data_IF_467660067833
#
_entry.id   IF_467660067833
#
_cell.length_a   1.000
_cell.length_b   1.000
_cell.length_c   1.000
_cell.angle_alpha   90.00
_cell.angle_beta   90.00
_cell.angle_gamma   90.00
#
_symmetry.space_group_name_H-M   'P 1'
#
loop_
_entity.id
_entity.type
_entity.pdbx_description
1 polymer ?
#
# COMPACT_ATOMS: atom_id res chain seq x y z
N UNK A 1 23.02 -40.17 9.22
CA UNK A 1 22.00 -39.11 9.07
C UNK A 1 21.15 -39.34 9.94
N UNK A 2 21.12 -38.29 10.92
CA UNK A 2 20.16 -38.46 12.10
C UNK A 2 18.75 -37.90 11.29
N UNK A 3 17.99 -38.03 12.46
CA UNK A 3 16.53 -37.92 12.19
C UNK A 3 16.31 -35.58 12.09
N UNK A 4 16.95 -35.40 13.08
CA UNK A 4 16.98 -33.77 12.82
C UNK A 4 17.44 -33.44 11.79
N UNK A 5 18.54 -33.94 10.42
CA UNK A 5 18.96 -33.63 9.23
C UNK A 5 18.24 -33.72 8.31
N UNK A 6 16.85 -34.66 8.55
CA UNK A 6 15.95 -35.01 7.57
C UNK A 6 14.82 -34.11 7.99
N UNK A 7 14.57 -33.28 8.92
CA UNK A 7 13.22 -32.64 9.21
C UNK A 7 13.69 -30.88 8.62
N UNK A 8 15.49 -30.74 8.66
CA UNK A 8 15.57 -29.04 8.25
C UNK A 8 15.05 -29.06 6.90
N UNK A 9 15.48 -30.31 6.09
CA UNK A 9 15.68 -30.51 4.62
C UNK A 9 14.11 -30.64 3.83
N UNK A 10 13.22 -31.21 4.58
CA UNK A 10 11.42 -31.11 4.69
C UNK A 10 11.03 -29.47 4.01
N UNK A 11 11.78 -28.45 5.35
CA UNK A 11 11.48 -27.24 5.28
C UNK A 11 11.54 -26.43 4.36
N UNK A 12 13.37 -26.75 3.45
CA UNK A 12 13.38 -25.76 2.35
C UNK A 12 13.06 -26.32 1.49
N UNK A 13 12.08 -27.56 1.59
CA UNK A 13 11.33 -27.54 -0.17
C UNK A 13 9.93 -27.05 0.09
N UNK A 14 9.37 -26.99 0.71
CA UNK A 14 7.86 -26.11 1.00
C UNK A 14 7.71 -24.63 1.23
N UNK A 15 8.69 -24.17 1.47
CA UNK A 15 8.93 -22.67 1.11
C UNK A 15 9.57 -21.81 0.03
N UNK A 16 8.77 -21.04 -0.38
CA UNK A 16 9.12 -20.26 -1.38
C UNK A 16 10.65 -19.39 -1.53
N UNK A 17 10.75 -19.96 -2.78
CA UNK A 17 11.89 -18.83 -2.76
C UNK A 17 12.33 -17.62 -3.35
N UNK A 18 12.88 -17.05 -1.85
CA UNK A 18 13.22 -15.43 -2.20
C UNK A 18 14.48 -15.30 -3.45
N UNK A 19 12.69 -14.28 -4.45
CA UNK A 19 13.13 -13.17 -5.55
C UNK A 19 14.63 -12.39 -5.01
N UNK A 20 15.85 -12.31 -5.48
CA UNK A 20 16.53 -11.08 -5.45
C UNK A 20 16.84 -10.18 -6.54
N UNK A 21 16.94 -11.11 -7.73
CA UNK A 21 16.90 -10.08 -8.70
C UNK A 21 16.02 -10.92 -10.05
N UNK A 22 15.56 -9.43 -11.06
CA UNK A 22 14.94 -10.20 -12.13
C UNK A 22 14.94 -8.84 -12.76
N UNK A 23 14.98 -9.22 -14.47
CA UNK A 23 15.28 -8.00 -15.52
C UNK A 23 13.90 -8.42 -16.21
N UNK A 24 12.80 -7.01 -17.07
CA UNK A 24 12.33 -7.46 -17.91
C UNK A 24 12.73 -6.37 -18.99
N UNK A 25 12.14 -6.35 -20.35
CA UNK A 25 12.64 -6.09 -21.19
C UNK A 25 11.41 -5.44 -22.39
N UNK A 26 10.60 -4.32 -22.36
CA UNK A 26 10.07 -4.55 -23.39
C UNK A 26 10.00 -3.20 -24.60
N UNK A 27 9.55 -2.72 -25.53
CA UNK A 27 9.42 -1.83 -26.86
C UNK A 27 7.84 -1.51 -26.48
N UNK A 28 7.98 -0.15 -25.90
CA UNK A 28 6.91 0.95 -26.13
C UNK A 28 6.77 1.78 -27.00
N UNK A 29 5.49 1.63 -27.86
CA UNK A 29 5.34 2.37 -28.73
C UNK A 29 5.30 4.27 -28.28
N UNK A 30 5.95 4.72 -28.12
CA UNK A 30 6.24 6.11 -27.17
C UNK A 30 8.09 6.41 -27.77
N UNK A 31 8.49 7.52 -28.45
CA UNK A 31 9.55 8.08 -28.47
C UNK A 31 10.35 8.80 -27.30
N UNK A 32 11.91 8.49 -27.61
CA UNK A 32 12.56 7.96 -26.26
C UNK A 32 12.53 9.19 -25.67
N UNK A 33 12.56 10.39 -26.16
CA UNK A 33 12.90 11.60 -24.79
C UNK A 33 11.95 11.41 -24.77
N UNK A 34 10.14 11.55 -25.29
CA UNK A 34 8.54 11.51 -24.69
C UNK A 34 8.61 10.85 -22.93
N UNK A 35 9.06 9.22 -23.54
CA UNK A 35 8.98 8.03 -22.08
C UNK A 35 10.35 9.09 -21.09
N UNK A 36 11.49 9.06 -21.10
CA UNK A 36 12.78 9.64 -20.59
C UNK A 36 12.17 10.77 -19.75
N UNK A 37 11.52 11.73 -20.69
CA UNK A 37 11.33 13.14 -19.68
C UNK A 37 10.29 12.68 -18.86
N UNK A 38 9.71 11.81 -19.27
CA UNK A 38 8.15 11.49 -17.91
C UNK A 38 8.40 10.64 -16.83
N UNK A 39 9.40 9.24 -16.98
CA UNK A 39 10.10 9.02 -16.10
C UNK A 39 11.04 9.34 -14.90
N UNK A 40 11.92 10.72 -15.82
CA UNK A 40 12.87 11.55 -14.86
C UNK A 40 11.74 12.50 -14.24
N UNK A 41 10.82 12.92 -13.94
CA UNK A 41 10.10 14.02 -13.53
C UNK A 41 9.65 13.64 -12.42
N UNK A 42 10.53 13.17 -11.44
CA UNK A 42 10.07 12.76 -10.12
C UNK A 42 9.24 12.83 -9.06
N UNK A 43 9.04 14.55 -9.93
CA UNK A 43 8.28 15.35 -8.91
C UNK A 43 7.10 14.70 -9.09
N UNK A 44 6.61 14.59 -10.41
CA UNK A 44 5.25 14.38 -10.97
C UNK A 44 4.90 12.99 -10.73
N UNK A 45 5.46 12.34 -10.31
CA UNK A 45 5.09 10.35 -9.79
C UNK A 45 3.45 10.74 -9.22
N UNK A 46 3.19 11.22 -8.32
CA UNK A 46 2.13 11.41 -7.53
C UNK A 46 1.11 11.49 -9.03
N UNK A 47 1.29 11.94 -9.81
CA UNK A 47 0.20 12.20 -10.82
C UNK A 47 0.54 11.42 -12.00
N UNK A 48 1.21 10.61 -12.12
CA UNK A 48 1.35 9.07 -12.93
C UNK A 48 0.84 8.38 -11.98
N UNK A 49 1.42 7.79 -10.71
CA UNK A 49 0.97 6.78 -10.28
C UNK A 49 0.01 7.28 -8.93
N UNK A 50 -1.05 8.03 -9.00
CA UNK A 50 -1.85 8.51 -7.65
C UNK A 50 -2.53 7.54 -6.58
N UNK A 51 -2.88 6.01 -7.45
CA UNK A 51 -2.82 5.21 -6.39
C UNK A 51 -1.92 4.56 -5.56
N UNK A 52 -0.56 4.85 -6.42
CA UNK A 52 0.65 3.52 -5.62
C UNK A 52 1.81 5.16 -4.92
N UNK A 53 1.90 6.37 -5.47
CA UNK A 53 2.69 6.99 -4.79
C UNK A 53 1.90 8.18 -4.55
N UNK A 54 1.64 8.34 -2.82
CA UNK A 54 0.60 9.56 -2.20
C UNK A 54 1.54 10.93 -2.39
N UNK A 55 2.75 11.15 -2.07
CA UNK A 55 3.71 12.03 -2.00
C UNK A 55 5.29 11.91 -2.51
N UNK A 56 5.81 12.61 -2.92
CA UNK A 56 7.10 13.14 -3.32
C UNK A 56 7.77 14.27 -2.35
N UNK A 57 8.34 14.52 -1.88
CA UNK A 57 9.14 15.37 -1.67
C UNK A 57 10.49 15.53 -1.81
N UNK A 58 10.89 16.39 -2.79
CA UNK A 58 12.66 16.57 -3.20
C UNK A 58 12.62 17.11 -2.11
N UNK A 59 14.40 16.44 -1.53
CA UNK A 59 15.34 16.98 -0.27
C UNK A 59 16.36 17.41 -0.89
N UNK A 60 16.54 17.03 -1.98
CA UNK A 60 18.28 17.61 -2.90
C UNK A 60 18.16 16.94 -4.70
N UNK A 61 18.37 18.14 -5.07
CA UNK A 61 18.52 18.45 -6.46
C UNK A 61 19.54 19.17 -7.31
N UNK A 62 20.59 17.96 -7.47
CA UNK A 62 21.32 18.48 -8.69
C UNK A 62 21.20 18.37 -10.03
N UNK A 63 21.88 18.96 -11.26
CA UNK A 63 22.08 18.43 -12.40
C UNK A 63 21.63 17.23 -12.80
N UNK A 64 22.41 15.73 -12.54
CA UNK A 64 22.14 14.75 -12.51
C UNK A 64 21.58 13.68 -11.11
N UNK A 65 21.22 14.01 -9.98
CA UNK A 65 20.98 13.17 -8.98
C UNK A 65 19.53 13.82 -8.37
N UNK A 66 18.89 13.41 -8.14
CA UNK A 66 17.83 14.27 -7.41
C UNK A 66 17.26 12.94 -5.83
N UNK A 67 17.42 13.40 -4.76
CA UNK A 67 16.89 12.85 -3.77
C UNK A 67 15.80 13.59 -2.99
N UNK A 68 14.64 12.40 -3.17
CA UNK A 68 13.23 12.66 -2.84
C UNK A 68 13.02 11.59 -1.56
N UNK A 69 12.39 12.30 -0.82
CA UNK A 69 11.18 11.39 0.28
C UNK A 69 9.59 11.05 -0.65
N UNK A 70 9.46 9.96 -0.69
CA UNK A 70 8.67 9.35 -1.31
C UNK A 70 7.69 8.42 -0.94
N UNK A 71 6.06 8.70 -0.82
CA UNK A 71 5.66 8.01 0.33
C UNK A 71 4.60 7.15 -0.81
N UNK A 72 4.63 5.68 -0.67
CA UNK A 72 4.17 4.39 -1.30
C UNK A 72 2.97 4.14 -0.65
N UNK A 73 2.14 3.40 -1.52
CA UNK A 73 0.93 2.64 -0.61
C UNK A 73 0.58 2.04 -2.09
N UNK A 74 0.33 0.85 -1.76
CA UNK A 74 0.09 -0.82 -2.32
C UNK A 74 -0.78 -1.57 -1.35
N UNK A 75 -1.71 -2.39 -2.03
CA UNK A 75 -2.59 -3.23 -1.57
C UNK A 75 -2.64 -3.24 0.42
N UNK A 76 -2.85 -1.86 0.71
CA UNK A 76 -2.86 -1.14 2.31
C UNK A 76 -1.70 -1.34 2.70
N UNK A 77 -0.29 -1.71 2.02
CA UNK A 77 1.46 -1.43 2.66
C UNK A 77 0.75 0.25 2.49
N UNK A 78 1.81 0.77 3.67
CA UNK A 78 2.12 2.11 3.00
C UNK A 78 3.41 2.26 3.72
N UNK A 79 4.26 3.09 3.05
CA UNK A 79 5.66 3.07 3.59
C UNK A 79 6.52 4.21 2.92
N UNK A 80 7.31 5.19 3.63
CA UNK A 80 7.95 6.06 3.29
C UNK A 80 9.56 5.77 3.00
N UNK A 81 10.17 5.79 2.05
CA UNK A 81 11.41 6.18 1.49
C UNK A 81 11.96 6.95 0.96
N UNK A 82 13.48 7.21 1.22
CA UNK A 82 14.08 8.09 0.86
C UNK A 82 14.99 7.53 -0.34
N UNK A 83 14.69 8.09 -1.65
CA UNK A 83 15.27 7.27 -3.15
C UNK A 83 16.13 8.63 -3.41
N UNK A 84 17.28 8.21 -3.92
CA UNK A 84 18.04 8.34 -4.74
C UNK A 84 18.39 8.28 -6.38
N UNK A 85 17.89 9.15 -6.98
CA UNK A 85 17.63 9.05 -8.84
C UNK A 85 18.79 9.42 -9.00
N UNK A 86 19.20 8.99 -9.88
CA UNK A 86 20.57 9.28 -10.89
C UNK A 86 20.19 9.36 -12.27
N UNK A 87 20.34 10.29 -13.18
CA UNK A 87 19.50 10.11 -14.21
C UNK A 87 20.89 10.38 -15.46
N UNK A 88 20.95 9.51 -16.03
CA UNK A 88 21.90 10.15 -17.46
C UNK A 88 21.25 10.08 -18.86
N UNK A 89 21.00 11.66 -19.14
CA UNK A 89 19.68 11.93 -19.95
C UNK A 89 19.24 10.79 -21.37
N UNK A 90 18.16 10.37 -21.32
CA UNK A 90 17.60 9.67 -22.35
C UNK A 90 18.64 8.30 -22.58
N UNK A 91 19.34 8.00 -21.54
CA UNK A 91 19.95 6.61 -21.80
C UNK A 91 19.69 5.74 -19.90
N UNK A 92 19.51 6.21 -19.17
CA UNK A 92 19.84 5.23 -17.97
C UNK A 92 19.00 6.40 -17.08
N UNK A 93 18.33 5.57 -16.32
CA UNK A 93 17.60 5.82 -14.91
C UNK A 93 18.13 5.06 -13.79
N UNK A 94 19.07 5.30 -13.11
CA UNK A 94 19.00 4.92 -11.45
C UNK A 94 18.49 5.44 -10.42
N UNK A 95 17.69 3.99 -10.21
CA UNK A 95 16.82 4.71 -7.95
C UNK A 95 17.48 3.38 -7.54
N UNK A 96 17.43 4.23 -6.64
CA UNK A 96 18.41 3.52 -4.99
C UNK A 96 17.97 3.99 -3.72
N UNK A 97 16.95 2.95 -3.27
CA UNK A 97 16.56 3.45 -2.43
C UNK A 97 17.78 3.37 -0.73
N UNK A 98 18.02 4.49 -0.45
CA UNK A 98 18.95 5.07 0.31
C UNK A 98 18.43 5.16 2.16
N UNK A 99 17.25 4.86 2.45
CA UNK A 99 16.75 5.02 3.79
C UNK A 99 15.00 4.17 3.51
N UNK A 100 14.86 3.25 4.63
CA UNK A 100 13.50 2.36 4.60
C UNK A 100 13.67 1.47 4.57
N UNK A 101 12.31 0.34 4.22
CA UNK A 101 12.53 -1.28 4.56
C UNK A 101 12.94 -1.58 3.15
N UNK A 102 13.26 -0.74 2.35
CA UNK A 102 13.58 -1.44 0.55
C UNK A 102 15.21 -0.69 0.78
N UNK A 103 15.88 -0.32 2.19
CA UNK A 103 17.24 0.08 1.04
C UNK A 103 18.14 -0.71 0.89
N UNK A 104 18.84 -0.52 -0.48
CA UNK A 104 19.58 -1.30 -1.02
C UNK A 104 19.05 -1.69 -1.89
N UNK A 105 17.87 -1.78 -2.35
CA UNK A 105 17.14 -2.07 -3.57
C UNK A 105 17.82 -0.74 -4.57
N UNK A 106 17.73 -1.34 -5.65
CA UNK A 106 18.55 -0.94 -6.83
C UNK A 106 17.68 -0.92 -8.05
N UNK A 107 17.09 -0.61 -8.86
CA UNK A 107 16.19 -0.07 -10.26
C UNK A 107 17.15 0.40 -11.15
N UNK A 108 17.67 -0.39 -12.01
CA UNK A 108 18.27 0.69 -13.11
C UNK A 108 17.50 0.46 -14.51
N UNK A 109 16.71 1.64 -15.21
CA UNK A 109 16.14 1.41 -16.31
C UNK A 109 17.05 2.14 -17.17
N UNK A 110 16.89 1.08 -18.90
CA UNK A 110 17.96 1.99 -19.80
C UNK A 110 16.87 1.43 -21.04
N UNK A 111 17.25 2.69 -21.54
CA UNK A 111 16.26 3.70 -22.58
C UNK A 111 17.22 3.24 -23.57
N UNK A 112 16.84 2.72 -24.75
CA UNK A 112 17.15 2.27 -25.99
C UNK A 112 16.25 2.89 -27.35
N UNK A 113 16.21 3.83 -28.38
CA UNK A 113 15.77 4.43 -28.98
C UNK A 113 15.32 3.40 -30.13
N UNK A 114 14.40 2.67 -30.90
CA UNK A 114 14.06 2.02 -31.97
C UNK A 114 13.05 2.47 -33.00
N UNK A 115 13.74 3.54 -33.99
CA UNK A 115 12.67 4.50 -34.79
C UNK A 115 12.06 5.05 -33.88
N UNK A 116 10.51 4.89 -34.04
CA UNK A 116 9.81 5.99 -33.22
C UNK A 116 9.05 5.52 -31.81
N UNK A 117 9.91 4.42 -31.77
CA UNK A 117 9.03 3.66 -30.14
C UNK A 117 10.80 3.86 -29.56
N UNK A 118 10.69 2.92 -28.39
CA UNK A 118 11.36 3.02 -27.05
C UNK A 118 11.58 1.32 -26.85
N UNK A 119 12.59 1.05 -26.72
CA UNK A 119 13.37 -0.50 -25.50
C UNK A 119 13.73 0.19 -24.67
N UNK A 120 13.04 -0.63 -23.48
CA UNK A 120 13.11 -0.24 -21.69
C UNK A 120 13.74 -1.75 -21.08
N UNK A 121 14.87 -1.24 -20.91
CA UNK A 121 14.46 -2.89 -19.93
C UNK A 121 15.18 -2.31 -18.44
N UNK A 122 14.41 -2.43 -17.37
CA UNK A 122 14.70 -2.68 -16.32
C UNK A 122 15.32 -3.57 -15.24
N UNK A 123 16.51 -3.61 -14.54
CA UNK A 123 17.31 -4.78 -14.01
C UNK A 123 16.57 -4.22 -12.56
N UNK A 124 16.17 -5.26 -11.73
CA UNK A 124 15.45 -4.58 -10.29
C UNK A 124 16.76 -5.66 -9.60
N UNK A 125 17.09 -4.76 -8.77
CA UNK A 125 17.96 -5.58 -7.46
C UNK A 125 17.26 -5.13 -6.32
N UNK A 126 15.96 -6.33 -5.69
CA UNK A 126 15.27 -6.32 -4.45
C UNK A 126 16.40 -6.35 -3.01
N UNK A 127 16.92 -5.73 -2.30
CA UNK A 127 17.12 -5.71 -0.80
C UNK A 127 15.94 -5.19 -0.14
N UNK A 128 15.31 -6.50 0.58
CA UNK A 128 14.01 -5.79 1.30
C UNK A 128 13.98 -6.29 2.82
N UNK A 129 13.53 -6.15 3.86
CA UNK A 129 13.35 -5.93 4.73
C UNK A 129 12.00 -5.67 5.58
N UNK A 130 11.64 -6.31 6.41
CA UNK A 130 10.22 -5.85 7.51
C UNK A 130 8.95 -5.80 6.62
N UNK A 131 8.36 -4.83 6.53
CA UNK A 131 7.01 -5.01 6.15
C UNK A 131 6.90 -5.35 4.72
N UNK A 132 8.17 -5.37 3.68
CA UNK A 132 8.76 -5.34 2.23
C UNK A 132 9.08 -6.34 2.18
N UNK A 133 9.51 -7.39 3.26
CA UNK A 133 10.33 -8.61 2.68
C UNK A 133 9.11 -9.78 2.30
N UNK A 134 7.88 -9.87 2.39
CA UNK A 134 6.82 -10.40 1.89
C UNK A 134 7.09 -10.20 0.28
N UNK A 135 6.93 -8.95 -0.40
CA UNK A 135 7.45 -8.86 -2.06
C UNK A 135 8.41 -9.89 -2.49
N UNK A 136 9.65 -10.24 -1.52
CA UNK A 136 10.75 -11.39 -2.00
C UNK A 136 9.83 -12.79 -2.37
N UNK A 137 8.91 -12.83 -1.69
CA UNK A 137 8.34 -14.34 -1.78
C UNK A 137 7.44 -14.56 -2.85
N UNK A 138 6.88 -13.38 -3.45
CA UNK A 138 5.57 -13.05 -4.82
C UNK A 138 6.51 -14.19 -6.11
N UNK A 139 5.88 -14.91 -6.61
CA UNK A 139 6.34 -15.42 -7.81
C UNK A 139 7.11 -14.09 -8.95
N UNK A 140 8.23 -14.38 -9.82
CA UNK A 140 8.50 -13.50 -10.52
C UNK A 140 7.58 -13.12 -11.75
N UNK A 141 6.68 -13.70 -11.86
CA UNK A 141 5.85 -13.19 -12.73
C UNK A 141 4.95 -12.41 -12.75
N UNK A 142 4.28 -12.21 -11.33
CA UNK A 142 3.78 -11.11 -10.75
C UNK A 142 4.61 -9.84 -10.69
N UNK A 143 6.29 -9.82 -9.97
CA UNK A 143 6.57 -8.80 -10.29
C UNK A 143 6.62 -8.46 -11.45
N UNK A 144 7.02 -9.19 -12.33
CA UNK A 144 7.60 -8.64 -13.90
C UNK A 144 5.58 -7.83 -14.10
N UNK A 145 4.54 -8.65 -13.63
CA UNK A 145 3.31 -8.16 -13.93
C UNK A 145 3.04 -6.65 -13.60
N UNK A 146 3.56 -6.48 -12.23
CA UNK A 146 3.27 -5.28 -11.10
C UNK A 146 4.15 -4.12 -12.38
N UNK A 147 5.39 -4.58 -12.75
CA UNK A 147 6.09 -3.56 -13.45
C UNK A 147 6.04 -2.86 -14.81
N UNK A 148 5.23 -4.55 -15.32
CA UNK A 148 4.61 -4.01 -16.53
C UNK A 148 3.06 -2.78 -16.35
N UNK A 149 2.54 -3.15 -15.10
CA UNK A 149 1.81 -2.42 -15.06
C UNK A 149 1.61 -0.75 -15.02
N UNK A 150 3.03 -0.85 -13.94
CA UNK A 150 3.60 0.66 -13.78
C UNK A 150 4.30 1.32 -14.89
N UNK A 151 5.04 0.70 -15.98
CA UNK A 151 5.44 1.31 -16.76
C UNK A 151 4.51 1.62 -18.27
N UNK A 152 3.33 0.91 -18.05
CA UNK A 152 2.23 1.52 -18.30
C UNK A 152 1.49 2.61 -18.36
N UNK A 153 1.53 3.11 -17.12
CA UNK A 153 1.02 4.58 -16.85
C UNK A 153 1.77 5.55 -17.62
N UNK A 154 3.31 5.04 -16.86
CA UNK A 154 4.23 5.78 -17.72
C UNK A 154 4.18 6.13 -19.27
N UNK A 155 3.89 5.23 -19.86
CA UNK A 155 3.87 5.14 -21.09
C UNK A 155 2.14 6.00 -21.36
N UNK A 156 1.10 5.82 -21.10
CA UNK A 156 0.14 6.27 -21.18
C UNK A 156 -0.15 7.88 -20.84
N UNK A 157 0.89 8.31 -19.56
CA UNK A 157 1.18 9.29 -19.42
C UNK A 157 1.87 10.34 -20.04
N UNK A 158 3.11 9.82 -20.92
CA UNK A 158 3.90 9.92 -22.13
C UNK A 158 3.53 10.58 -23.06
N UNK A 159 2.14 9.93 -23.66
CA UNK A 159 1.45 10.56 -24.44
C UNK A 159 0.77 12.00 -24.84
N UNK A 160 0.32 12.44 -23.25
CA UNK A 160 -0.47 13.41 -23.14
C UNK A 160 0.06 14.54 -23.57
N UNK A 161 -0.39 15.60 -23.99
CA UNK A 161 -0.25 17.02 -24.20
C UNK A 161 0.03 17.93 -23.29
N UNK A 162 0.93 19.00 -22.78
CA UNK A 162 0.90 20.19 -21.63
C UNK A 162 -0.46 20.40 -21.59
N UNK A 163 -1.07 20.58 -22.34
CA UNK A 163 -3.05 20.89 -22.03
C UNK A 163 -3.84 19.25 -20.85
N UNK A 164 -3.60 18.36 -21.51
CA UNK A 164 -3.91 17.18 -21.20
C UNK A 164 -3.19 16.86 -19.32
N UNK A 165 -1.63 17.11 -19.31
CA UNK A 165 -1.20 16.86 -17.97
C UNK A 165 -1.72 18.01 -17.44
N UNK A 166 -1.68 19.58 -17.33
CA UNK A 166 -2.32 20.41 -16.86
C UNK A 166 -4.33 19.79 -16.15
N UNK A 167 -4.32 19.85 -16.99
CA UNK A 167 -6.18 19.22 -16.90
C UNK A 167 -5.47 18.08 -15.58
N UNK A 168 -5.34 17.36 -15.88
CA UNK A 168 -5.45 16.30 -14.84
C UNK A 168 -4.51 16.15 -14.08
N UNK A 169 -3.44 16.87 -13.86
CA UNK A 169 -3.33 17.95 -12.45
C UNK A 169 -4.15 18.59 -11.63
N UNK A 170 -5.15 19.07 -12.09
CA UNK A 170 -5.84 20.23 -11.80
C UNK A 170 -7.29 19.06 -11.09
N UNK A 171 -7.07 18.40 -11.81
CA UNK A 171 -7.93 17.56 -11.51
C UNK A 171 -7.80 16.76 -10.12
N UNK A 172 -6.58 16.14 -9.96
CA UNK A 172 -5.64 15.51 -9.16
C UNK A 172 -5.85 16.30 -7.62
N UNK A 173 -5.08 17.64 -8.08
CA UNK A 173 -5.11 18.56 -6.88
C UNK A 173 -6.90 18.93 -6.02
N UNK A 174 -7.67 19.36 -7.21
CA UNK A 174 -8.92 19.82 -6.67
C UNK A 174 -10.23 18.51 -5.86
N UNK A 175 -9.91 17.15 -6.75
CA UNK A 175 -10.85 15.90 -6.70
C UNK A 175 -10.16 14.42 -6.52
N UNK A 176 -8.68 15.01 -6.44
CA UNK A 176 -8.36 13.46 -5.56
C UNK A 176 -7.90 12.70 -6.23
N UNK A 177 -8.67 12.61 -7.66
CA UNK A 177 -8.65 11.69 -8.73
C UNK A 177 -8.14 12.37 -10.23
N UNK A 178 -7.37 11.57 -10.99
CA UNK A 178 -7.23 11.39 -12.25
C UNK A 178 -8.50 12.13 -13.03
N UNK A 179 -8.26 13.13 -14.30
CA UNK A 179 -9.48 13.27 -15.24
C UNK A 179 -9.69 11.73 -15.70
N UNK A 180 -10.99 11.86 -15.91
CA UNK A 180 -11.49 10.84 -17.07
C UNK A 180 -11.76 11.37 -18.02
N UNK A 181 -11.57 10.14 -18.95
CA UNK A 181 -11.13 10.51 -20.60
C UNK A 181 -12.13 11.69 -21.62
N UNK A 182 -13.58 12.14 -20.86
CA UNK A 182 -14.04 12.92 -21.13
C UNK A 182 -14.10 14.46 -20.50
N UNK A 183 -13.60 14.49 -19.62
CA UNK A 183 -13.16 15.75 -18.83
C UNK A 183 -11.91 16.21 -19.33
N UNK A 184 -11.11 15.36 -19.80
CA UNK A 184 -9.16 15.37 -19.97
C UNK A 184 -9.29 16.19 -21.37
N UNK A 185 -10.22 15.54 -22.46
CA UNK A 185 -10.75 16.00 -23.61
C UNK A 185 -11.24 16.84 -23.68
N UNK A 186 -12.43 17.68 -23.08
CA UNK A 186 -13.39 19.01 -23.13
C UNK A 186 -12.11 19.35 -22.33
N UNK A 187 -11.95 19.41 -21.58
CA UNK A 187 -11.01 21.01 -20.82
C UNK A 187 -9.46 21.22 -21.32
N UNK A 188 -8.72 20.12 -21.99
CA UNK A 188 -7.66 20.35 -22.49
C UNK A 188 -7.99 20.84 -24.04
N UNK A 189 -9.09 21.20 -24.62
CA UNK A 189 -9.21 21.37 -25.56
C UNK A 189 -9.76 23.26 -25.16
N UNK A 190 -10.66 23.46 -24.24
CA UNK A 190 -10.96 24.68 -24.13
C UNK A 190 -9.70 25.27 -23.58
N UNK A 191 -8.39 24.89 -22.67
CA UNK A 191 -7.10 25.39 -22.22
C UNK A 191 -6.60 25.83 -23.95
N UNK A 192 -6.78 24.57 -24.78
CA UNK A 192 -6.01 24.89 -25.70
C UNK A 192 -6.37 25.82 -26.42
N UNK A 193 -7.69 25.91 -26.68
CA UNK A 193 -8.26 27.36 -27.48
C UNK A 193 -8.30 28.50 -26.66
N UNK A 194 -7.56 28.97 -25.15
CA UNK A 194 -7.60 30.07 -25.17
C UNK A 194 -8.88 30.24 -23.70
N UNK A 195 -10.30 29.44 -24.42
CA UNK A 195 -11.60 29.84 -23.97
C UNK A 195 -11.71 29.78 -22.49
N UNK A 196 -10.66 29.25 -21.52
CA UNK A 196 -10.47 29.31 -20.57
C UNK A 196 -9.31 29.19 -20.00
N UNK A 197 -9.14 29.72 -18.50
CA UNK A 197 -7.42 29.60 -18.51
C UNK A 197 -7.54 28.43 -17.06
N UNK A 198 -6.20 28.32 -16.72
CA UNK A 198 -5.98 27.01 -15.45
C UNK A 198 -6.70 27.77 -14.60
N UNK A 199 -6.92 28.77 -14.04
CA UNK A 199 -8.01 29.68 -12.68
C UNK A 199 -9.45 29.28 -12.90
N UNK A 200 -9.81 29.50 -14.25
CA UNK A 200 -11.62 28.72 -14.35
C UNK A 200 -11.68 27.49 -14.26
N UNK A 201 -10.40 26.65 -14.90
CA UNK A 201 -10.51 25.32 -14.66
C UNK A 201 -10.66 25.03 -13.34
N UNK A 202 -9.73 25.33 -12.19
CA UNK A 202 -9.55 25.66 -10.91
C UNK A 202 -11.06 25.72 -10.66
N UNK A 203 -11.58 26.73 -10.85
CA UNK A 203 -12.85 27.58 -10.21
C UNK A 203 -14.34 26.40 -10.26
N UNK A 204 -14.25 25.88 -11.87
CA UNK A 204 -15.07 24.95 -12.36
C UNK A 204 -15.21 23.79 -11.53
N UNK A 205 -14.09 22.87 -11.60
CA UNK A 205 -13.85 21.82 -10.68
C UNK A 205 -14.26 22.33 -9.03
N UNK A 206 -13.94 23.06 -8.59
CA UNK A 206 -13.99 23.47 -6.83
C UNK A 206 -15.79 23.79 -6.33
N UNK A 207 -16.24 24.52 -7.99
CA UNK A 207 -17.65 24.19 -7.93
C UNK A 207 -18.66 23.38 -8.26
N UNK A 208 -17.92 22.21 -9.21
CA UNK A 208 -18.78 21.12 -9.54
C UNK A 208 -19.38 20.59 -8.57
N UNK A 209 -20.42 19.52 -9.06
CA UNK A 209 -21.29 18.26 -8.45
C UNK A 209 -20.05 17.35 -7.65
N UNK A 210 -18.96 17.08 -8.14
CA UNK A 210 -18.38 15.96 -7.28
C UNK A 210 -17.73 16.68 -6.14
N UNK A 211 -17.14 18.17 -5.88
CA UNK A 211 -16.73 19.09 -4.84
C UNK A 211 -17.68 19.73 -4.00
N UNK A 212 -18.86 19.47 -4.34
CA UNK A 212 -20.23 19.54 -3.33
C UNK A 212 -20.56 19.15 -2.78
N UNK A 213 -20.04 18.62 -1.41
CA UNK A 213 -20.93 17.70 -0.34
C UNK A 213 -22.56 17.34 -0.80
N UNK A 214 -22.86 16.88 -1.86
CA UNK A 214 -24.41 16.33 -1.61
C UNK A 214 -24.67 15.20 -0.98
N UNK A 215 -25.37 15.62 0.48
CA UNK A 215 -25.61 14.70 1.22
C UNK A 215 -27.09 13.45 0.57
N UNK A 216 -26.78 12.38 0.07
CA UNK A 216 -27.18 11.46 -0.59
C UNK A 216 -28.44 11.07 0.82
N UNK A 217 -29.76 10.72 0.49
CA UNK A 217 -30.61 9.54 0.91
C UNK A 217 -29.88 8.71 1.07
N UNK A 218 -30.34 7.44 1.69
CA UNK A 218 -30.19 5.99 1.53
C UNK A 218 -30.24 4.91 0.51
N UNK A 219 -31.52 5.81 -0.52
CA UNK A 219 -31.85 4.92 -1.83
C UNK A 219 -31.24 5.57 -2.71
N UNK A 220 -30.52 6.87 -2.52
CA UNK A 220 -29.90 7.28 -3.71
C UNK A 220 -28.30 7.00 -3.37
N UNK A 221 -27.83 6.27 -2.39
CA UNK A 221 -26.43 6.03 -1.96
C UNK A 221 -26.24 4.37 -3.32
N UNK A 222 -25.39 4.48 -3.64
CA UNK A 222 -24.85 3.45 -4.64
C UNK A 222 -24.89 2.37 -3.73
N UNK A 223 -25.11 0.71 -5.08
CA UNK A 223 -25.17 -0.31 -4.05
C UNK A 223 -23.70 -0.84 -3.69
N UNK A 224 -22.74 -0.49 -3.99
CA UNK A 224 -21.25 -1.28 -4.02
C UNK A 224 -20.89 -0.03 -2.01
N UNK A 225 -21.32 1.18 -2.37
CA UNK A 225 -21.30 1.60 -1.16
C UNK A 225 -22.10 1.07 0.21
N UNK A 226 -23.14 0.39 0.32
CA UNK A 226 -23.89 0.18 0.71
C UNK A 226 -22.98 -1.37 1.79
N UNK A 227 -22.63 -1.82 0.56
CA UNK A 227 -22.43 -3.10 0.11
C UNK A 227 -20.66 -3.20 1.01
N UNK A 228 -20.30 -2.11 1.04
CA UNK A 228 -19.14 -1.23 1.75
C UNK A 228 -19.13 -1.23 3.04
N UNK A 229 -20.06 0.13 3.65
CA UNK A 229 -20.35 0.50 4.58
C UNK A 229 -20.98 -1.05 5.31
N UNK A 230 -21.93 -2.21 5.50
CA UNK A 230 -22.41 -3.06 5.68
C UNK A 230 -21.20 -3.96 6.24
N UNK A 231 -20.16 -4.27 5.25
CA UNK A 231 -19.11 -4.98 5.77
C UNK A 231 -18.22 -4.45 6.84
N UNK A 232 -18.09 -3.13 6.84
CA UNK A 232 -17.08 -2.08 7.94
C UNK A 232 -17.97 -2.70 9.16
N UNK A 233 -19.25 -2.45 8.96
CA UNK A 233 -20.05 -2.83 10.39
C UNK A 233 -19.64 -3.93 10.96
N UNK A 234 -20.14 -4.99 9.64
CA UNK A 234 -20.25 -6.38 10.19
C UNK A 234 -18.81 -6.82 10.81
N UNK A 235 -17.79 -6.30 10.21
CA UNK A 235 -16.09 -6.66 9.98
C UNK A 235 -15.89 -6.07 11.63
N UNK A 236 -16.02 -5.15 11.94
CA UNK A 236 -15.57 -4.29 12.82
C UNK A 236 -16.56 -3.81 14.10
N UNK A 237 -17.85 -4.47 14.14
CA UNK A 237 -18.87 -3.87 15.30
C UNK A 237 -19.63 -5.57 15.41
N UNK A 238 -19.73 -6.33 14.94
CA UNK A 238 -20.09 -7.89 14.41
C UNK A 238 -21.76 -7.34 14.21
N UNK A 239 -21.95 -6.78 13.60
CA UNK A 239 -23.91 -6.32 13.42
C UNK A 239 -23.59 -5.77 11.78
N UNK A 240 -24.91 -5.76 11.06
CA UNK A 240 -24.96 -4.94 10.10
C UNK A 240 -24.83 -3.22 10.23
N UNK A 241 -25.19 -2.53 9.48
CA UNK A 241 -25.28 -1.10 9.54
C UNK A 241 -26.67 -0.50 9.97
N UNK A 242 -26.80 0.10 11.18
CA UNK A 242 -28.18 0.69 11.32
C UNK A 242 -28.74 1.88 9.39
N UNK A 243 -29.74 2.10 9.73
CA UNK A 243 -30.00 3.20 8.60
C UNK A 243 -29.25 4.38 8.67
N UNK A 244 -29.51 4.72 10.06
CA UNK A 244 -28.41 6.24 10.19
C UNK A 244 -26.61 6.45 9.80
N UNK A 245 -26.21 4.76 10.78
CA UNK A 245 -24.79 4.60 10.14
C UNK A 245 -25.00 4.43 8.86
N UNK A 246 -25.43 3.70 7.74
CA UNK A 246 -25.64 3.52 6.42
C UNK A 246 -25.48 4.87 5.68
N UNK A 247 -26.54 5.63 6.18
CA UNK A 247 -26.59 7.42 5.99
C UNK A 247 -25.29 7.95 5.92
N UNK A 248 -24.56 7.89 7.20
CA UNK A 248 -23.98 9.03 7.60
C UNK A 248 -22.46 8.31 6.94
N UNK A 249 -22.03 6.87 7.12
CA UNK A 249 -20.82 6.89 6.23
C UNK A 249 -21.02 6.66 5.17
N UNK A 250 -21.97 5.82 4.77
CA UNK A 250 -22.18 6.25 2.83
C UNK A 250 -21.77 7.25 2.33
N UNK A 251 -22.43 8.26 2.83
CA UNK A 251 -22.14 9.49 2.64
C UNK A 251 -20.69 10.16 2.41
N UNK A 252 -20.20 9.88 3.96
CA UNK A 252 -18.72 10.27 3.84
C UNK A 252 -17.94 9.59 2.88
N UNK A 253 -18.07 8.00 2.60
CA UNK A 253 -17.74 7.65 1.50
C UNK A 253 -17.46 8.05 0.49
N UNK A 254 -18.74 8.33 -0.35
CA UNK A 254 -19.04 8.82 -1.40
C UNK A 254 -18.52 10.33 -1.70
N UNK A 255 -17.95 10.95 -0.30
CA UNK A 255 -17.65 12.54 -0.74
C UNK A 255 -16.33 12.12 -0.40
N UNK A 256 -15.61 10.97 -0.35
CA UNK A 256 -14.05 10.77 -0.63
C UNK A 256 -13.07 10.36 1.04
N UNK A 257 -14.23 10.07 1.97
CA UNK A 257 -13.87 9.35 2.90
C UNK A 257 -13.25 8.28 2.86
N UNK A 258 -12.14 7.37 3.31
CA UNK A 258 -11.40 6.16 2.66
C UNK A 258 -11.91 4.85 3.46
N UNK A 259 -11.99 3.86 3.07
CA UNK A 259 -12.20 2.57 3.96
C UNK A 259 -11.29 2.78 5.42
N UNK A 260 -10.29 2.89 5.28
CA UNK A 260 -9.62 3.48 6.47
C UNK A 260 -10.03 4.33 7.70
N UNK A 261 -10.56 5.58 6.87
CA UNK A 261 -10.84 6.62 7.90
C UNK A 261 -12.15 6.07 8.45
N UNK A 262 -12.88 5.73 7.61
CA UNK A 262 -14.65 5.02 8.36
C UNK A 262 -14.37 4.05 9.49
N UNK A 263 -13.27 2.99 8.95
CA UNK A 263 -12.45 1.85 10.19
C UNK A 263 -12.29 2.58 10.93
N UNK A 264 -11.28 3.35 11.33
CA UNK A 264 -10.68 3.84 12.33
C UNK A 264 -11.58 4.90 13.22
N UNK A 265 -12.92 5.39 12.57
CA UNK A 265 -13.71 5.94 13.10
C UNK A 265 -14.99 4.74 13.99
N UNK A 266 -15.52 3.92 13.68
CA UNK A 266 -15.78 2.97 13.98
C UNK A 266 -14.83 2.32 14.54
N UNK A 267 -13.59 1.88 14.92
CA UNK A 267 -12.94 0.88 15.86
C UNK A 267 -12.92 1.88 17.18
N UNK A 268 -12.99 3.35 16.93
CA UNK A 268 -12.80 4.58 18.08
C UNK A 268 -14.02 4.65 18.70
N UNK A 269 -15.22 4.19 18.16
CA UNK A 269 -16.67 4.18 19.10
C UNK A 269 -16.76 3.19 20.42
N UNK A 270 -17.39 3.34 21.30
CA UNK A 270 -17.74 2.78 22.31
C UNK A 270 -18.29 1.36 22.32
N UNK A 271 -18.86 1.59 21.08
CA UNK A 271 -19.33 0.09 20.80
C UNK A 271 -18.23 -0.68 20.14
N UNK A 272 -17.18 -0.64 19.56
CA UNK A 272 -16.08 -1.15 19.08
C UNK A 272 -15.48 -1.67 20.47
N UNK A 273 -15.67 -0.69 21.63
CA UNK A 273 -14.80 -1.19 22.87
C UNK A 273 -15.31 -1.84 23.46
N UNK A 274 -17.09 -2.05 23.52
CA UNK A 274 -17.51 -2.91 24.43
C UNK A 274 -17.34 -4.36 23.74
N UNK A 275 -17.08 -4.58 22.25
CA UNK A 275 -17.12 -5.47 21.60
C UNK A 275 -15.73 -6.40 20.98
N UNK A 276 -14.62 -5.75 21.82
CA UNK A 276 -13.59 -6.08 21.56
C UNK A 276 -12.87 -7.58 22.17
N UNK A 277 -13.32 -7.59 23.28
CA UNK A 277 -13.53 -9.03 23.61
C UNK A 277 -14.17 -10.55 22.98
N UNK A 278 -15.73 -9.21 22.57
CA UNK A 278 -16.04 -11.04 21.56
C UNK A 278 -15.68 -10.79 20.04
N UNK A 279 -14.73 -10.15 19.91
CA UNK A 279 -14.54 -9.98 18.30
C UNK A 279 -13.40 -10.79 18.21
N UNK A 280 -13.30 -11.83 16.84
CA UNK A 280 -12.44 -13.22 16.63
C UNK A 280 -11.19 -12.68 16.39
N UNK A 281 -10.99 -11.86 15.58
CA UNK A 281 -9.51 -11.04 15.76
C UNK A 281 -8.97 -10.87 16.87
N UNK A 282 -9.60 -9.52 17.30
CA UNK A 282 -9.20 -9.28 18.52
C UNK A 282 -8.94 -9.75 19.86
N UNK A 283 -9.69 -11.25 20.38
CA UNK A 283 -9.46 -11.71 21.15
C UNK A 283 -7.99 -12.57 20.69
N UNK A 284 -8.45 -13.05 19.85
CA UNK A 284 -6.84 -13.86 19.29
C UNK A 284 -5.62 -13.17 19.99
N UNK A 285 -5.90 -11.54 19.33
CA UNK A 285 -4.71 -11.14 19.84
C UNK A 285 -4.07 -10.66 21.42
N UNK A 286 -5.11 -10.49 21.84
CA UNK A 286 -5.35 -10.51 23.36
C UNK A 286 -5.02 -11.48 23.78
N UNK A 287 -5.46 -13.09 23.68
CA UNK A 287 -5.00 -14.14 24.11
C UNK A 287 -3.61 -14.63 23.84
N UNK A 288 -3.08 -14.21 22.27
CA UNK A 288 -1.26 -14.73 22.32
C UNK A 288 -1.09 -13.82 23.29
N UNK A 289 -1.06 -12.32 23.33
CA UNK A 289 -0.30 -11.51 23.89
C UNK A 289 0.19 -11.61 25.40
N UNK A 290 -0.59 -12.52 26.37
CA UNK A 290 -0.89 -12.62 27.41
C UNK A 290 -0.62 -14.12 26.87
N UNK A 291 -0.11 -14.92 26.63
CA UNK A 291 1.11 -16.16 26.03
C UNK A 291 2.52 -15.83 26.24
N UNK A 292 2.18 -14.56 25.81
CA UNK A 292 3.32 -14.59 25.21
C UNK A 292 4.58 -13.39 27.03
N UNK A 293 3.59 -12.97 27.18
CA UNK A 293 4.41 -11.52 27.68
C UNK A 293 3.71 -11.57 28.97
N UNK A 294 2.55 -12.40 29.36
CA UNK A 294 2.20 -12.76 31.26
C UNK A 294 1.56 -11.28 31.20
N UNK A 295 0.85 -10.47 30.40
CA UNK A 295 0.24 -8.94 30.45
C UNK A 295 -0.84 -9.21 29.20
N UNK A 296 -1.95 -8.02 29.46
CA UNK A 296 -3.02 -7.87 28.55
C UNK A 296 -2.46 -6.45 27.68
N UNK A 297 -2.92 -6.50 26.63
CA UNK A 297 -2.72 -5.51 25.54
C UNK A 297 -3.73 -4.19 26.22
N UNK A 298 -3.21 -3.01 25.68
CA UNK A 298 -4.26 -2.24 25.99
C UNK A 298 -4.39 -1.76 24.48
N UNK A 299 -5.72 -0.92 24.62
CA UNK A 299 -6.41 -0.36 23.14
C UNK A 299 -5.49 -0.50 22.36
N UNK A 300 -4.72 0.45 22.10
CA UNK A 300 -3.54 0.91 20.87
C UNK A 300 -3.14 0.06 20.28
N UNK A 301 -2.16 -1.01 21.29
CA UNK A 301 -1.75 -2.63 20.70
C UNK A 301 -3.13 -2.98 19.91
N UNK A 302 -3.74 -3.62 20.88
CA UNK A 302 -4.75 -4.27 19.86
C UNK A 302 -5.39 -3.93 17.95
N UNK A 303 -5.86 -2.47 18.61
CA UNK A 303 -5.69 -1.77 17.26
C UNK A 303 -4.40 -1.64 16.20
N UNK A 304 -3.79 -1.65 16.95
CA UNK A 304 -2.00 -1.95 15.95
C UNK A 304 -2.27 -3.72 15.01
N UNK A 305 -1.87 -4.27 16.09
CA UNK A 305 -2.21 -5.62 15.41
C UNK A 305 -3.21 -6.16 14.91
N UNK A 306 -4.40 -5.66 14.99
CA UNK A 306 -5.75 -5.69 14.29
C UNK A 306 -5.61 -5.76 12.72
N UNK A 307 -5.05 -3.98 12.85
CA UNK A 307 -4.92 -3.40 11.36
C UNK A 307 -3.74 -4.32 10.51
N UNK A 308 -2.57 -5.24 11.30
CA UNK A 308 -1.83 -5.98 10.42
C UNK A 308 -2.33 -7.56 9.96
N UNK A 309 -3.64 -8.08 10.70
CA UNK A 309 -4.29 -8.72 10.21
C UNK A 309 -5.27 -8.35 9.01
N UNK A 310 -5.80 -7.56 9.38
CA UNK A 310 -6.73 -6.78 8.22
C UNK A 310 -6.18 -6.45 6.89
N UNK A 311 -4.90 -5.87 6.80
CA UNK A 311 -3.84 -5.62 5.99
C UNK A 311 -3.29 -7.34 5.44
N UNK A 312 -3.59 -8.55 6.04
CA UNK A 312 -3.30 -9.68 5.50
C UNK A 312 -2.18 -10.34 6.12
N UNK A 313 -1.49 -9.73 6.89
CA UNK A 313 -0.04 -10.08 8.00
C UNK A 313 -1.76 -11.54 8.51
N UNK A 314 -0.91 -12.41 8.50
CA UNK A 314 -1.07 -13.88 9.11
C UNK A 314 0.19 -13.71 10.19
N UNK A 315 -0.58 -12.63 12.01
CA UNK A 315 -0.08 -12.90 12.95
C UNK A 315 0.36 -13.75 13.54
N UNK A 316 -0.87 -14.69 13.48
CA UNK A 316 -1.02 -16.23 13.92
C UNK A 316 -1.41 -17.08 13.14
N UNK A 317 -0.91 -17.80 12.74
CA UNK A 317 -1.07 -18.99 11.38
C UNK A 317 -2.30 -20.34 12.01
N UNK A 318 -3.01 -20.25 11.52
CA UNK A 318 -4.03 -21.00 11.45
C UNK A 318 -3.53 -22.46 12.66
N UNK A 319 -3.08 -23.26 12.18
CA UNK A 319 -2.54 -24.13 13.08
C UNK A 319 -2.43 -23.60 14.22
N UNK A 320 -1.56 -22.67 14.81
CA UNK A 320 -1.39 -22.23 15.84
C UNK A 320 -2.31 -21.56 16.69
N UNK A 321 -3.52 -21.74 16.22
CA UNK A 321 -4.73 -21.47 16.97
C UNK A 321 -5.37 -22.72 17.68
N UNK A 322 -5.14 -24.17 16.96
CA UNK A 322 -5.16 -24.91 18.01
C UNK A 322 -4.66 -24.95 19.56
N UNK A 323 -3.22 -24.37 19.89
CA UNK A 323 -3.00 -24.31 20.78
C UNK A 323 -3.70 -23.69 21.84
N UNK A 324 -4.44 -22.52 21.45
CA UNK A 324 -5.18 -21.78 22.27
C UNK A 324 -6.56 -22.37 22.25
N UNK A 325 -7.21 -23.48 21.41
CA UNK A 325 -7.80 -24.39 21.87
C UNK A 325 -7.66 -25.85 23.02
N UNK A 326 -6.64 -26.15 22.59
CA UNK A 326 -5.96 -27.66 23.49
C UNK A 326 -5.75 -26.37 25.05
N UNK A 327 -5.42 -25.55 25.30
CA UNK A 327 -5.43 -24.45 26.50
C UNK A 327 -6.80 -24.89 27.24
N UNK A 328 -8.06 -24.02 26.39
CA UNK A 328 -9.28 -23.66 26.57
C UNK A 328 -9.85 -24.94 27.35
N UNK A 329 -9.50 -26.32 26.52
CA UNK A 329 -10.01 -27.14 26.90
C UNK A 329 -8.92 -28.50 27.95
N UNK A 330 -8.33 -28.18 28.45
CA UNK A 330 -7.50 -28.41 29.85
C UNK A 330 -6.51 -29.57 29.02
N UNK A 331 -5.93 -29.09 27.55
CA UNK A 331 -5.49 -30.42 27.04
C UNK A 331 -3.99 -30.43 26.90
N UNK A 332 -3.38 -29.34 27.21
CA UNK A 332 -2.36 -28.45 27.83
C UNK A 332 -2.20 -27.68 28.79
N UNK A 333 -1.15 -27.39 29.61
CA UNK A 333 -1.56 -26.87 30.78
C UNK A 333 -0.82 -25.37 30.32
N UNK A 334 -1.20 -24.12 30.96
CA UNK A 334 -0.70 -22.82 30.77
C UNK A 334 0.62 -22.20 30.41
N UNK A 335 0.98 -23.59 31.19
CA UNK A 335 3.05 -23.37 31.16
C UNK A 335 3.46 -24.10 29.85
N UNK A 336 2.83 -24.68 29.56
CA UNK A 336 2.67 -25.41 28.00
C UNK A 336 2.63 -25.04 26.69
N UNK A 337 1.77 -24.11 27.12
CA UNK A 337 0.53 -23.63 26.14
C UNK A 337 1.32 -22.23 25.68
N UNK A 338 2.19 -21.65 27.06
CA UNK A 338 3.08 -20.45 27.07
C UNK A 338 4.14 -20.61 26.17
N UNK A 339 4.82 -21.73 26.82
CA UNK A 339 6.10 -22.02 25.88
C UNK A 339 6.14 -22.30 24.41
N UNK A 340 5.23 -22.81 24.20
CA UNK A 340 5.10 -22.99 22.72
C UNK A 340 4.78 -22.01 21.97
N UNK A 341 4.19 -21.21 22.57
CA UNK A 341 3.73 -19.75 21.69
C UNK A 341 4.78 -18.65 21.90
N UNK A 342 6.16 -18.44 22.89
CA UNK A 342 7.53 -18.21 23.30
C UNK A 342 8.51 -18.78 22.05
N UNK A 343 8.17 -20.30 21.90
CA UNK A 343 8.87 -20.38 21.05
C UNK A 343 8.88 -20.58 19.39
N UNK A 344 7.71 -20.41 19.22
CA UNK A 344 6.86 -20.00 17.45
C UNK A 344 7.40 -18.16 17.25
N UNK A 345 7.34 -17.54 18.35
CA UNK A 345 7.25 -15.86 18.62
C UNK A 345 9.20 -15.60 18.27
N UNK A 346 9.83 -16.77 19.04
CA UNK A 346 11.13 -16.79 18.55
C UNK A 346 12.07 -17.16 17.40
N UNK A 347 11.36 -18.27 16.76
CA UNK A 347 10.99 -18.49 15.00
C UNK A 347 11.02 -17.55 14.31
N UNK A 348 9.86 -16.52 14.40
CA UNK A 348 9.45 -15.79 13.54
C UNK A 348 8.46 -15.79 12.92
N UNK A 349 7.58 -17.15 13.42
CA UNK A 349 6.09 -17.57 13.09
C UNK A 349 5.23 -17.01 13.74
N UNK A 350 5.55 -16.56 14.98
CA UNK A 350 4.35 -15.36 15.30
C UNK A 350 4.71 -13.68 15.36
N UNK A 351 3.97 -12.88 15.51
CA UNK A 351 4.37 -11.81 14.79
C UNK A 351 3.89 -10.52 16.05
N UNK A 352 3.60 -10.88 16.95
CA UNK A 352 3.52 -9.97 18.53
C UNK A 352 4.40 -9.76 19.37
N UNK A 353 4.48 -8.47 19.53
CA UNK A 353 5.66 -7.94 20.82
C UNK A 353 5.07 -7.35 22.16
N UNK A 354 5.98 -7.18 22.87
CA UNK A 354 5.28 -6.29 24.01
C UNK A 354 5.51 -5.46 24.90
N UNK A 355 6.17 -3.91 23.38
CA UNK A 355 5.34 -3.06 23.40
C UNK A 355 5.39 -3.09 21.56
N UNK A 356 4.71 -2.37 21.12
CA UNK A 356 4.78 -1.95 19.95
C UNK A 356 5.83 -0.56 19.80
N UNK A 357 7.25 -0.94 20.52
CA UNK A 357 8.00 -0.15 20.88
C UNK A 357 8.26 0.78 19.72
N UNK A 358 8.36 1.91 19.65
CA UNK A 358 8.57 2.82 18.59
C UNK A 358 10.03 2.42 17.83
N UNK A 359 10.89 1.88 18.78
CA UNK A 359 12.48 0.99 18.98
C UNK A 359 12.30 -0.31 17.94
N UNK A 360 11.24 -1.54 18.55
CA UNK A 360 10.96 -2.67 17.54
C UNK A 360 10.04 -2.08 16.82
N UNK A 361 9.57 -0.95 16.41
CA UNK A 361 8.86 -0.46 15.77
C UNK A 361 10.29 -0.11 14.53
N UNK A 362 11.54 0.46 15.57
CA UNK A 362 12.65 0.58 14.71
C UNK A 362 13.25 -0.91 14.66
N UNK A 363 13.10 -1.99 14.54
CA UNK A 363 13.86 -3.26 14.18
C UNK A 363 12.81 -3.80 13.24
N UNK A 364 12.14 -3.48 13.32
CA UNK A 364 10.33 -3.32 12.44
C UNK A 364 10.71 -2.45 11.01
N UNK A 365 11.06 -1.37 11.65
CA UNK A 365 12.05 0.09 11.05
C UNK A 365 13.49 -0.24 10.85
N UNK A 366 14.01 -1.16 11.38
CA UNK A 366 15.82 -1.30 10.40
C UNK A 366 15.35 -2.63 9.84
N UNK A 367 14.55 -3.81 9.89
CA UNK A 367 13.84 -4.18 9.18
C UNK A 367 13.38 -2.88 8.39
N UNK A 368 12.83 -1.67 8.08
CA UNK A 368 12.99 -0.78 7.81
C UNK A 368 14.07 -0.31 7.11
N UNK A 369 15.46 -1.24 7.06
CA UNK A 369 17.10 -0.42 6.42
C UNK A 369 17.10 -1.92 5.85
#
# INVERSE_FOLDING_TARGET
MTSAELDDNLFELILPKKITDFEISRVVDVPNNRIFNVMADVENFPNILPKNILSVNILNKTENVIIAEEEFSEAGIKTKLVVKHTIDPYSKHTIEIIDGDAKGTIIIQSFEPIDSQTKLTTNVHLDLHGITSVVSFLPESNLVHALNTVISHFVEYSKFDIYERTVDSIYQQILNRPADNEGLLHYSTLLRAEQITEQDLREILLNSEEKSMKVKAIDELDNQTKITINDLYEKFLLRAADPEGLKHFGNLYENGATYEEIRNILLQSDEASTLSTQHPVRSEIMIAYNLLFDEFPNRTVVDHYHKMVDDGYPLIPNWVKNIFKWRQTAVISDAESSNAIRFLYNEGIIIIDEIPSNDKLLEYKNLKK
#
